data_IF_179066196593
#
_entry.id   IF_179066196593
#
_cell.length_a   1.000
_cell.length_b   1.000
_cell.length_c   1.000
_cell.angle_alpha   90.00
_cell.angle_beta   90.00
_cell.angle_gamma   90.00
#
_symmetry.space_group_name_H-M   'P 1'
#
loop_
_entity.id
_entity.type
_entity.pdbx_description
1 polymer ?
#
# COMPACT_ATOMS: atom_id res chain seq x y z
N UNK A 1 3.02 -29.57 22.26
CA UNK A 1 3.12 -28.90 21.05
C UNK A 1 2.44 -27.41 21.06
N UNK A 2 3.33 -26.77 21.06
CA UNK A 2 2.65 -25.38 21.34
C UNK A 2 3.04 -25.03 20.14
N UNK A 3 2.52 -25.11 18.96
CA UNK A 3 2.03 -24.31 17.36
C UNK A 3 1.35 -22.74 17.81
N UNK A 4 2.24 -21.71 17.90
CA UNK A 4 1.67 -20.15 17.76
C UNK A 4 -0.02 -19.88 16.74
N UNK A 5 0.29 -20.50 15.82
CA UNK A 5 -0.75 -20.38 14.64
C UNK A 5 -2.34 -21.27 15.77
N UNK A 6 -1.98 -22.32 15.55
CA UNK A 6 -3.20 -23.27 16.89
C UNK A 6 -3.87 -22.58 17.89
N UNK A 7 -2.87 -21.96 18.56
CA UNK A 7 -3.28 -20.99 19.68
C UNK A 7 -3.77 -20.16 19.27
N UNK A 8 -3.22 -18.99 18.41
CA UNK A 8 -4.13 -18.23 17.55
C UNK A 8 -5.52 -18.48 17.13
N UNK A 9 -5.56 -19.32 16.32
CA UNK A 9 -7.01 -19.82 15.19
C UNK A 9 -7.48 -20.47 16.56
N UNK A 10 -7.86 -21.17 17.47
CA UNK A 10 -8.52 -21.69 18.68
C UNK A 10 -8.84 -20.05 19.73
N UNK A 11 -7.96 -18.80 19.86
CA UNK A 11 -8.18 -18.38 20.32
C UNK A 11 -9.35 -17.06 19.39
N UNK A 12 -8.92 -17.07 18.40
CA UNK A 12 -9.27 -15.35 17.54
C UNK A 12 -10.75 -16.28 16.69
N UNK A 13 -10.77 -18.05 15.89
CA UNK A 13 -12.36 -18.10 15.53
C UNK A 13 -11.68 -17.93 14.36
N UNK A 14 -10.38 -17.65 13.35
CA UNK A 14 -10.26 -17.68 12.29
C UNK A 14 -8.54 -17.92 12.16
N UNK A 15 -8.61 -18.32 10.58
CA UNK A 15 -7.56 -18.59 10.27
C UNK A 15 -6.42 -17.36 10.02
N UNK A 16 -5.07 -17.12 10.46
CA UNK A 16 -4.10 -16.22 10.19
C UNK A 16 -4.28 -15.82 8.90
N UNK A 17 -4.46 -16.52 7.76
CA UNK A 17 -3.97 -15.81 6.55
C UNK A 17 -5.17 -15.13 6.31
N UNK A 18 -6.33 -15.12 6.64
CA UNK A 18 -7.67 -14.10 6.92
C UNK A 18 -7.19 -12.84 7.33
N UNK A 19 -6.56 -12.61 8.27
CA UNK A 19 -5.82 -11.47 9.09
C UNK A 19 -4.93 -11.15 8.79
N UNK A 20 -3.81 -11.72 7.65
CA UNK A 20 -2.97 -11.06 6.99
C UNK A 20 -3.78 -10.59 5.70
N UNK A 21 -4.55 -11.44 4.70
CA UNK A 21 -5.40 -10.99 4.06
C UNK A 21 -5.72 -9.28 4.32
N UNK A 22 -6.91 -9.62 4.95
CA UNK A 22 -7.24 -8.28 5.82
C UNK A 22 -6.47 -6.96 5.78
N UNK A 23 -5.01 -7.00 6.18
CA UNK A 23 -4.18 -6.31 6.57
C UNK A 23 -3.72 -5.95 5.54
N UNK A 24 -3.25 -6.42 4.48
CA UNK A 24 -2.73 -6.57 2.80
C UNK A 24 -3.90 -5.41 2.43
N UNK A 25 -5.25 -5.83 2.19
CA UNK A 25 -5.80 -4.67 1.90
C UNK A 25 -6.32 -3.64 2.12
N UNK A 26 -6.64 -3.50 3.83
CA UNK A 26 -6.50 -2.25 3.71
C UNK A 26 -5.48 -1.51 3.80
N UNK A 27 -3.97 -1.81 3.88
CA UNK A 27 -2.81 -0.66 3.48
C UNK A 27 -2.63 -0.42 2.25
N UNK A 28 -3.12 -1.60 1.48
CA UNK A 28 -3.10 -1.37 -0.22
C UNK A 28 -4.09 -0.20 -0.32
N UNK A 29 -5.21 -0.03 0.43
CA UNK A 29 -6.36 0.99 0.24
C UNK A 29 -5.89 2.51 0.58
N UNK A 30 -4.76 2.44 1.92
CA UNK A 30 -4.41 3.67 2.09
C UNK A 30 -3.40 3.87 1.07
N UNK A 31 -2.69 3.17 0.71
CA UNK A 31 -1.40 3.58 -0.05
C UNK A 31 -2.48 3.99 -1.45
N UNK A 32 -3.48 3.27 -1.98
CA UNK A 32 -4.46 4.04 -3.12
C UNK A 32 -4.73 5.28 -2.98
N UNK A 33 -5.31 5.63 -1.46
CA UNK A 33 -5.36 7.00 -1.13
C UNK A 33 -4.79 8.00 -0.43
N UNK A 34 -3.41 7.07 -0.90
CA UNK A 34 -1.84 8.51 -0.81
C UNK A 34 -1.69 8.56 -1.67
N UNK A 35 -1.59 8.01 -2.94
CA UNK A 35 -1.37 7.79 -4.50
C UNK A 35 -2.27 9.29 -4.94
N UNK A 36 -3.27 9.16 -4.98
CA UNK A 36 -4.38 9.92 -5.37
C UNK A 36 -3.82 11.30 -4.57
N UNK A 37 -3.77 11.45 -3.72
CA UNK A 37 -3.22 12.88 -2.79
C UNK A 37 -1.81 13.32 -3.37
N UNK A 38 -1.26 12.53 -4.08
CA UNK A 38 -0.03 12.75 -4.36
C UNK A 38 0.01 13.62 -6.05
N UNK A 39 -0.90 12.76 -6.89
CA UNK A 39 -1.12 13.05 -7.56
C UNK A 39 -2.14 14.33 -7.97
N UNK A 40 -3.00 14.91 -6.61
CA UNK A 40 -3.75 15.90 -6.71
C UNK A 40 -2.68 17.48 -5.98
N UNK A 41 -2.03 16.96 -4.80
CA UNK A 41 -0.82 17.73 -4.70
C UNK A 41 0.41 18.38 -6.31
N UNK A 42 0.48 17.62 -6.94
CA UNK A 42 1.21 17.43 -8.14
C UNK A 42 0.40 18.25 -9.07
N UNK A 43 -0.91 17.77 -9.18
CA UNK A 43 -1.92 18.56 -9.99
C UNK A 43 -1.91 20.10 -9.22
N UNK A 44 -2.44 20.28 -8.22
CA UNK A 44 -2.37 21.29 -7.85
C UNK A 44 -0.97 22.69 -7.96
N UNK A 45 0.04 22.06 -7.70
CA UNK A 45 1.68 22.07 -7.87
C UNK A 45 1.76 23.17 -9.48
N UNK A 46 1.08 22.13 -10.48
CA UNK A 46 1.00 22.84 -11.83
C UNK A 46 0.12 24.15 -12.11
N UNK A 47 -1.24 23.80 -11.41
CA UNK A 47 -1.99 24.59 -11.54
C UNK A 47 -1.58 26.05 -11.02
N UNK A 48 -1.05 25.73 -10.24
CA UNK A 48 -0.39 27.88 -9.82
C UNK A 48 1.25 27.93 -10.09
N UNK A 49 1.87 27.68 -11.03
CA UNK A 49 3.07 27.74 -12.18
C UNK A 49 4.10 27.42 -11.06
N UNK A 50 4.36 26.47 -9.92
CA UNK A 50 4.78 26.19 -9.21
C UNK A 50 5.79 25.05 -9.37
N UNK A 51 5.17 24.28 -10.30
CA UNK A 51 5.52 22.87 -10.69
C UNK A 51 5.78 22.52 -12.33
N UNK A 52 6.60 22.40 -12.78
CA UNK A 52 6.78 22.33 -14.22
C UNK A 52 6.16 21.04 -14.52
N UNK A 53 5.35 20.66 -16.31
CA UNK A 53 5.29 19.61 -16.46
C UNK A 53 6.57 18.30 -16.34
N UNK A 54 7.43 18.53 -16.64
CA UNK A 54 8.78 17.11 -16.06
C UNK A 54 8.79 16.55 -14.66
N UNK A 55 8.81 18.11 -13.63
CA UNK A 55 8.83 17.80 -12.46
C UNK A 55 7.77 16.50 -12.06
N UNK A 56 6.57 17.28 -12.54
CA UNK A 56 5.24 16.68 -12.28
C UNK A 56 5.34 14.99 -12.91
N UNK A 57 5.79 15.26 -13.79
CA UNK A 57 5.66 13.65 -15.00
C UNK A 57 6.98 12.59 -13.73
N UNK A 58 8.04 12.92 -13.33
CA UNK A 58 9.13 12.43 -12.45
C UNK A 58 8.65 12.17 -11.10
N UNK A 59 7.75 13.17 -10.62
CA UNK A 59 6.71 12.49 -9.41
C UNK A 59 5.91 11.66 -9.40
N UNK A 60 4.93 11.47 -10.40
CA UNK A 60 3.86 10.84 -10.75
C UNK A 60 4.84 9.04 -11.19
N UNK A 61 5.79 9.65 -11.44
CA UNK A 61 6.74 7.98 -11.74
C UNK A 61 7.20 7.57 -10.64
N UNK A 62 7.86 8.24 -9.75
CA UNK A 62 8.38 8.07 -8.28
C UNK A 62 7.13 7.26 -7.58
N UNK A 63 5.85 8.14 -7.51
CA UNK A 63 4.75 7.61 -6.63
C UNK A 63 4.26 6.09 -7.11
N UNK A 64 3.96 5.99 -8.46
CA UNK A 64 4.02 4.43 -9.22
C UNK A 64 5.02 3.63 -8.33
N UNK A 65 6.20 3.94 -8.43
CA UNK A 65 6.98 2.97 -8.63
C UNK A 65 7.04 2.69 -6.83
N UNK A 66 6.76 3.53 -6.38
CA UNK A 66 6.70 3.48 -4.58
C UNK A 66 5.67 2.51 -4.31
N UNK A 67 4.70 2.88 -5.00
CA UNK A 67 2.96 2.10 -4.59
C UNK A 67 3.74 0.52 -5.36
N UNK A 68 4.58 0.33 -6.34
CA UNK A 68 4.45 -0.94 -6.99
C UNK A 68 5.34 -1.80 -5.93
N UNK A 69 6.54 -1.05 -5.57
CA UNK A 69 7.39 -1.54 -4.52
C UNK A 69 7.05 -2.26 -3.35
N UNK A 70 5.77 -1.53 -2.75
CA UNK A 70 5.48 -1.42 -1.41
C UNK A 70 4.47 -2.97 -1.40
N UNK A 71 3.43 -3.02 -2.86
CA UNK A 71 2.37 -3.68 -2.84
C UNK A 71 3.06 -5.27 -2.91
N UNK A 72 4.55 -5.34 -3.89
CA UNK A 72 5.28 -6.40 -3.48
C UNK A 72 5.80 -7.09 -2.46
N UNK A 73 5.88 -5.75 -1.54
CA UNK A 73 6.61 -6.36 -0.37
C UNK A 73 5.61 -6.89 -0.09
N UNK A 74 4.33 -6.01 0.50
CA UNK A 74 3.02 -6.41 1.13
C UNK A 74 2.34 -7.85 0.89
N UNK A 75 2.14 -8.09 -0.38
CA UNK A 75 1.67 -9.44 -0.97
C UNK A 75 2.76 -10.53 -1.24
N UNK A 76 4.07 -10.61 -1.02
CA UNK A 76 5.14 -11.35 -0.95
C UNK A 76 4.84 -12.28 0.51
N UNK A 77 4.64 -11.54 1.19
CA UNK A 77 4.63 -12.23 2.77
C UNK A 77 3.64 -13.22 3.41
N UNK A 78 2.27 -12.60 1.97
CA UNK A 78 0.94 -13.34 2.14
C UNK A 78 0.28 -14.21 1.29
N UNK A 79 1.68 -14.70 0.59
CA UNK A 79 1.40 -15.29 -0.73
C UNK A 79 2.25 -16.23 -0.65
N UNK A 80 2.80 -16.00 0.35
CA UNK A 80 4.34 -17.71 1.14
C UNK A 80 3.94 -18.22 1.98
#
# INVERSE_FOLDING_TARGET
MNDPLLAFEHGAGFEANTLALVLAGLTSAMLMLWMLWVFWSGFRGMKNKKVTKEVFRRLVFRAVFIFLILQWFLYYGVAT
#
